data_IF_577565704974
#
_entry.id   IF_577565704974
#
_cell.length_a   1.000
_cell.length_b   1.000
_cell.length_c   1.000
_cell.angle_alpha   90.00
_cell.angle_beta   90.00
_cell.angle_gamma   90.00
#
_symmetry.space_group_name_H-M   'P 1'
#
loop_
_entity.id
_entity.type
_entity.pdbx_description
1 polymer ?
#
# COMPACT_ATOMS: atom_id res chain seq x y z
N UNK A 1 -2.99 -24.90 -2.43
CA UNK A 1 -2.38 -25.44 -3.78
C UNK A 1 -2.49 -24.09 -4.72
N UNK A 2 -1.61 -24.91 -5.12
CA UNK A 2 -0.82 -23.51 -6.59
C UNK A 2 -0.95 -24.22 -7.64
N UNK A 3 -1.97 -23.24 -8.44
CA UNK A 3 -2.01 -23.97 -9.68
C UNK A 3 -0.85 -24.18 -10.33
N UNK A 4 -1.29 -25.80 -10.87
CA UNK A 4 -0.44 -26.62 -12.26
C UNK A 4 -0.61 -25.90 -13.01
N UNK A 5 -1.13 -25.25 -13.67
CA UNK A 5 -1.38 -24.42 -14.71
C UNK A 5 -0.46 -23.25 -15.27
N UNK A 6 0.27 -22.74 -13.75
CA UNK A 6 0.55 -21.38 -13.79
C UNK A 6 1.87 -21.44 -13.49
N UNK A 7 2.99 -21.78 -14.57
CA UNK A 7 4.36 -22.19 -14.72
C UNK A 7 4.81 -21.13 -14.30
N UNK A 8 6.02 -20.95 -13.14
CA UNK A 8 6.70 -19.59 -12.86
C UNK A 8 5.74 -19.64 -11.86
N UNK A 9 5.01 -19.34 -11.40
CA UNK A 9 4.61 -19.12 -10.23
C UNK A 9 4.55 -19.52 -9.09
N UNK A 10 4.64 -18.23 -8.10
CA UNK A 10 5.43 -19.11 -6.74
C UNK A 10 4.21 -18.78 -5.55
N UNK A 11 4.10 -19.56 -4.79
CA UNK A 11 3.16 -19.00 -3.40
C UNK A 11 3.95 -18.73 -2.50
N UNK A 12 3.79 -17.18 -1.90
CA UNK A 12 4.53 -16.24 -0.85
C UNK A 12 3.62 -15.89 -0.27
N UNK A 13 4.46 -15.39 0.62
CA UNK A 13 3.05 -14.52 1.71
C UNK A 13 3.49 -12.78 1.61
N UNK A 14 2.72 -12.06 1.76
CA UNK A 14 2.87 -10.93 1.86
C UNK A 14 4.10 -10.11 2.45
N UNK A 15 4.64 -10.69 3.16
CA UNK A 15 5.69 -10.16 4.62
C UNK A 15 7.15 -10.41 3.69
N UNK A 16 7.09 -11.33 2.75
CA UNK A 16 8.12 -11.61 1.92
C UNK A 16 8.75 -10.96 1.00
N UNK A 17 7.59 -10.63 0.17
CA UNK A 17 7.77 -9.10 -0.60
C UNK A 17 7.70 -7.98 -0.78
N UNK A 18 6.89 -7.93 0.68
CA UNK A 18 6.45 -6.25 0.87
C UNK A 18 7.20 -5.83 1.88
N UNK A 19 7.37 -4.76 2.35
CA UNK A 19 7.06 -4.28 3.61
C UNK A 19 7.09 -3.11 4.04
N UNK A 20 6.94 -2.21 5.07
CA UNK A 20 6.61 -1.07 5.89
C UNK A 20 7.53 -0.55 5.69
N UNK A 21 7.40 0.93 4.72
CA UNK A 21 8.54 1.85 4.84
C UNK A 21 8.75 2.49 6.37
N UNK A 22 9.51 2.47 7.13
CA UNK A 22 9.79 3.51 8.22
C UNK A 22 10.33 4.76 8.43
N UNK A 23 10.58 4.88 7.14
CA UNK A 23 10.77 6.76 6.68
C UNK A 23 10.35 7.87 7.82
N UNK A 24 10.92 8.47 8.81
CA UNK A 24 9.93 9.46 9.45
C UNK A 24 10.72 10.76 9.22
N UNK A 25 10.59 11.96 9.42
CA UNK A 25 10.85 13.30 9.89
C UNK A 25 10.19 13.97 10.42
N UNK A 26 11.54 14.47 11.36
CA UNK A 26 11.28 15.15 12.47
C UNK A 26 11.14 16.89 12.58
N UNK A 27 11.40 16.92 11.11
CA UNK A 27 11.27 18.69 10.44
C UNK A 27 11.12 18.50 9.48
N UNK A 28 9.84 18.63 9.11
CA UNK A 28 8.93 18.31 7.75
C UNK A 28 9.69 20.02 6.87
N UNK A 29 9.86 20.99 7.10
CA UNK A 29 10.63 22.34 6.59
C UNK A 29 11.70 21.79 6.07
N UNK A 30 12.84 21.47 7.18
CA UNK A 30 13.91 20.98 6.59
C UNK A 30 14.05 20.27 5.94
N UNK A 31 13.83 19.02 5.65
CA UNK A 31 13.24 18.08 4.75
C UNK A 31 12.53 18.13 3.65
N UNK A 32 12.10 19.60 3.21
CA UNK A 32 11.44 20.21 2.36
C UNK A 32 9.95 19.03 1.77
N UNK A 33 9.50 18.74 3.40
CA UNK A 33 7.95 17.69 3.15
C UNK A 33 6.61 18.99 2.96
N UNK A 34 6.25 19.77 2.16
CA UNK A 34 5.22 20.46 2.54
C UNK A 34 3.85 19.93 1.94
N UNK A 35 3.25 18.70 1.53
CA UNK A 35 2.12 18.10 1.88
C UNK A 35 1.97 16.96 2.86
N UNK A 36 0.84 16.85 3.36
CA UNK A 36 0.16 15.72 4.10
C UNK A 36 -1.00 15.11 3.63
N UNK A 37 -0.98 13.92 3.91
CA UNK A 37 -2.33 12.83 3.47
C UNK A 37 -2.83 12.07 4.70
N UNK A 38 -4.19 12.34 4.45
CA UNK A 38 -4.64 11.78 6.09
C UNK A 38 -5.72 10.55 5.17
N UNK A 39 -6.44 9.83 5.84
CA UNK A 39 -7.34 8.86 5.17
C UNK A 39 -8.40 9.70 4.52
N UNK A 40 -8.68 10.78 5.25
CA UNK A 40 -9.97 11.53 4.20
C UNK A 40 -9.30 12.24 2.76
N UNK A 41 -8.02 11.70 2.64
CA UNK A 41 -7.21 12.72 1.27
C UNK A 41 -7.44 11.73 0.74
N UNK A 42 -7.77 10.09 0.45
CA UNK A 42 -7.99 9.10 0.00
C UNK A 42 -9.21 8.22 -0.40
N UNK A 43 -9.41 8.18 -1.53
CA UNK A 43 -10.96 7.97 -2.35
C UNK A 43 -10.72 6.58 -2.72
N UNK A 44 -11.88 5.48 -2.16
CA UNK A 44 -11.98 4.37 -2.15
C UNK A 44 -11.82 4.24 -3.71
N UNK A 45 -11.26 3.11 -4.35
CA UNK A 45 -10.82 2.55 -5.56
C UNK A 45 -10.45 3.60 -6.60
N UNK A 46 -9.70 4.45 -5.65
CA UNK A 46 -8.91 5.42 -6.70
C UNK A 46 -7.47 5.57 -6.16
N UNK A 47 -7.03 5.06 -7.17
CA UNK A 47 -5.25 4.75 -6.93
C UNK A 47 -3.92 5.93 -7.22
N UNK A 48 -5.13 7.19 -7.33
CA UNK A 48 -3.98 8.42 -7.51
C UNK A 48 -4.82 9.32 -6.26
N UNK A 49 -3.71 10.25 -6.40
CA UNK A 49 -3.86 11.33 -4.70
C UNK A 49 -4.38 12.23 -5.26
N UNK A 50 -5.52 12.77 -5.16
CA UNK A 50 -5.90 14.19 -5.56
C UNK A 50 -6.26 15.34 -4.53
N UNK A 51 -5.93 14.73 -3.63
CA UNK A 51 -6.45 15.71 -2.20
C UNK A 51 -5.34 15.97 -1.41
N UNK A 52 -4.75 16.58 -0.83
CA UNK A 52 -3.80 16.55 0.35
C UNK A 52 -4.16 18.08 0.90
N UNK A 53 -3.24 17.87 2.45
CA UNK A 53 -3.48 18.91 3.70
C UNK A 53 -2.13 19.74 2.60
N UNK A 54 -1.82 21.09 3.42
CA UNK A 54 -0.90 21.96 3.22
C UNK A 54 -0.18 21.61 4.80
N UNK A 55 1.47 21.49 5.21
CA UNK A 55 1.93 20.97 5.99
C UNK A 55 2.10 22.70 6.61
N UNK A 56 2.01 23.64 5.93
CA UNK A 56 2.21 24.84 6.62
C UNK A 56 1.24 24.99 7.47
N UNK A 57 -0.10 24.68 7.41
CA UNK A 57 -1.47 24.58 7.84
C UNK A 57 -1.19 23.29 9.51
N UNK A 58 0.14 23.41 9.60
CA UNK A 58 0.30 21.94 10.70
C UNK A 58 -0.35 21.05 10.89
N UNK A 59 0.32 19.91 10.79
CA UNK A 59 0.19 18.48 11.11
C UNK A 59 1.38 17.84 11.76
N UNK A 60 0.61 16.79 13.02
CA UNK A 60 1.45 15.74 13.73
C UNK A 60 2.02 14.59 12.75
N UNK A 61 1.86 14.43 11.74
CA UNK A 61 2.42 13.37 11.19
C UNK A 61 3.41 13.33 10.85
N UNK A 62 4.49 12.22 11.02
CA UNK A 62 5.96 12.17 10.99
C UNK A 62 6.09 11.34 9.44
N UNK A 63 5.41 10.23 9.42
CA UNK A 63 5.87 8.82 8.28
C UNK A 63 5.51 9.33 6.90
N UNK A 64 7.06 9.36 6.23
CA UNK A 64 6.96 10.03 5.37
C UNK A 64 7.25 9.05 4.07
N UNK A 65 6.05 9.22 3.08
CA UNK A 65 6.13 8.44 1.89
C UNK A 65 7.04 9.46 0.70
N UNK A 66 7.59 8.19 -0.47
CA UNK A 66 7.50 8.43 -1.68
C UNK A 66 7.47 8.05 -2.95
N UNK A 67 7.16 8.66 -3.94
CA UNK A 67 6.63 9.03 -5.44
C UNK A 67 6.83 6.91 -5.62
N UNK A 68 5.78 6.00 -5.60
CA UNK A 68 6.00 4.99 -6.36
C UNK A 68 5.63 3.85 -4.83
N UNK A 69 5.55 4.39 -3.52
CA UNK A 69 5.29 4.16 -2.68
C UNK A 69 3.82 3.38 -2.63
N UNK A 70 2.67 2.74 -2.08
CA UNK A 70 1.62 2.39 -1.65
C UNK A 70 1.28 2.54 -0.54
N UNK A 71 0.66 3.53 -0.63
CA UNK A 71 -0.87 3.69 0.62
C UNK A 71 -1.51 3.47 1.35
N UNK A 72 -1.71 2.85 2.23
CA UNK A 72 -2.99 1.91 2.59
C UNK A 72 -3.84 1.81 3.78
N UNK A 73 -4.80 2.25 3.58
CA UNK A 73 -5.66 2.43 4.99
C UNK A 73 -5.80 1.43 6.24
N UNK A 74 -4.69 1.43 6.63
CA UNK A 74 -5.20 0.96 7.65
C UNK A 74 -5.83 0.46 8.64
N UNK A 75 -7.05 1.36 9.09
CA UNK A 75 -8.41 1.99 9.91
C UNK A 75 -8.96 1.73 9.16
N UNK A 76 -10.18 1.01 9.29
CA UNK A 76 -11.90 1.12 8.42
C UNK A 76 -11.09 0.62 7.23
N UNK A 77 -10.39 -0.87 7.25
CA UNK A 77 -9.94 -1.49 5.88
C UNK A 77 -10.93 -1.74 4.74
N UNK A 78 -12.25 -1.80 5.20
CA UNK A 78 -13.64 -2.16 4.36
C UNK A 78 -13.75 -0.69 3.38
N UNK A 79 -13.34 0.09 3.75
CA UNK A 79 -13.26 1.51 3.30
C UNK A 79 -12.18 1.73 1.64
N UNK A 80 -11.72 0.24 1.82
CA UNK A 80 -10.97 0.26 0.46
C UNK A 80 -10.01 1.47 0.55
N UNK A 81 -9.38 2.23 1.26
CA UNK A 81 -8.25 3.17 0.63
C UNK A 81 -7.38 2.74 0.38
N UNK A 82 -6.72 3.12 -0.77
CA UNK A 82 -5.20 2.84 -1.41
C UNK A 82 -4.82 3.76 -2.39
N UNK A 83 -4.18 4.10 -2.28
CA UNK A 83 -3.20 5.01 -3.70
C UNK A 83 -1.76 4.48 -3.67
N UNK A 84 -1.35 5.04 -5.11
CA UNK A 84 0.26 5.14 -5.33
C UNK A 84 0.88 6.25 -5.32
N UNK A 85 1.69 6.74 -4.36
CA UNK A 85 1.85 8.17 -4.34
C UNK A 85 2.83 8.63 -5.54
N UNK A 86 2.94 9.81 -5.84
CA UNK A 86 3.61 10.24 -6.95
C UNK A 86 3.98 11.52 -6.89
N UNK A 87 4.28 11.58 -5.27
CA UNK A 87 4.90 13.09 -4.74
C UNK A 87 5.63 12.48 -3.33
N UNK A 88 6.38 13.35 -2.76
CA UNK A 88 6.53 12.83 -1.59
C UNK A 88 6.06 13.81 -0.73
N UNK A 89 5.52 12.94 0.89
CA UNK A 89 4.72 13.63 1.85
C UNK A 89 4.52 13.06 2.91
N UNK A 90 4.38 13.42 4.32
CA UNK A 90 3.98 12.92 5.19
C UNK A 90 2.35 12.36 5.12
N UNK A 91 2.50 10.72 6.14
CA UNK A 91 0.79 10.48 6.17
C UNK A 91 0.45 10.05 7.29
N UNK A 92 -0.79 9.74 7.87
CA UNK A 92 -1.14 9.53 9.24
C UNK A 92 -1.16 8.29 9.24
N UNK A 93 -0.56 8.20 10.93
CA UNK A 93 -0.10 7.06 11.19
C UNK A 93 -1.83 6.08 11.17
N UNK A 94 -2.75 6.22 10.45
CA UNK A 94 -3.60 4.98 10.33
C UNK A 94 -3.46 4.90 8.55
N UNK A 95 -2.34 4.93 7.91
CA UNK A 95 -1.58 4.16 6.81
C UNK A 95 -0.42 3.68 6.73
N UNK A 96 -0.83 2.51 5.99
CA UNK A 96 0.47 1.61 5.95
C UNK A 96 1.41 2.65 4.46
N UNK A 97 2.42 2.50 4.53
CA UNK A 97 3.47 2.93 3.62
C UNK A 97 4.03 1.27 3.32
N UNK A 98 3.81 1.11 2.04
CA UNK A 98 4.27 -0.73 1.61
C UNK A 98 5.42 -0.09 0.29
N UNK A 99 6.17 -1.09 0.79
CA UNK A 99 7.03 -1.25 -0.98
C UNK A 99 7.71 -2.42 -0.86
N UNK A 100 8.16 -3.01 -2.49
CA UNK A 100 8.76 -4.08 -2.25
C UNK A 100 10.00 -4.10 -1.46
N UNK A 101 10.04 -5.35 -0.94
CA UNK A 101 11.22 -5.94 -0.14
C UNK A 101 11.62 -7.39 -1.12
N UNK A 102 12.97 -6.76 -1.36
CA UNK A 102 14.13 -8.10 -2.62
C UNK A 102 13.53 -7.47 -4.06
N UNK A 103 13.69 -8.66 -4.59
CA UNK A 103 13.38 -8.56 -6.39
C UNK A 103 12.21 -9.27 -6.47
N UNK A 104 11.70 -10.17 -6.52
CA UNK A 104 10.60 -10.34 -6.85
C UNK A 104 9.22 -9.86 -7.13
N UNK A 105 8.74 -8.80 -6.42
CA UNK A 105 7.63 -8.21 -6.93
C UNK A 105 8.20 -6.90 -7.62
N UNK A 106 7.47 -6.43 -8.41
CA UNK A 106 7.91 -5.14 -9.43
C UNK A 106 6.67 -4.26 -8.70
N UNK A 107 7.19 -2.92 -8.51
CA UNK A 107 6.63 -1.61 -7.84
C UNK A 107 5.31 -1.26 -8.35
N UNK A 108 5.56 -1.28 -9.76
CA UNK A 108 4.04 -1.26 -9.97
C UNK A 108 3.01 -2.28 -10.37
N UNK A 109 3.22 -3.50 -9.78
CA UNK A 109 2.49 -4.56 -9.85
C UNK A 109 1.87 -4.51 -8.06
N UNK A 110 2.65 -4.03 -7.44
CA UNK A 110 2.00 -3.85 -5.87
C UNK A 110 0.51 -3.43 -5.79
N UNK A 111 0.46 -2.63 -6.61
CA UNK A 111 -1.15 -1.50 -5.76
C UNK A 111 -2.32 -2.77 -6.39
N UNK A 112 -1.45 -3.27 -7.42
CA UNK A 112 -3.03 -4.50 -8.21
C UNK A 112 -3.24 -5.06 -7.43
N UNK A 113 -2.23 -5.68 -6.57
CA UNK A 113 -2.09 -6.87 -5.64
C UNK A 113 -3.04 -6.41 -4.59
N UNK A 114 -2.93 -4.98 -3.89
CA UNK A 114 -3.55 -4.70 -2.61
C UNK A 114 -4.45 -4.23 -3.08
N UNK A 115 -5.08 -3.92 -4.62
CA UNK A 115 -6.60 -3.80 -4.98
C UNK A 115 -7.17 -4.71 -5.22
N UNK A 116 -6.45 -5.99 -4.93
CA UNK A 116 -7.68 -7.69 -5.15
C UNK A 116 -8.37 -7.69 -4.03
N UNK A 117 -9.74 -8.29 -4.63
CA UNK A 117 -11.00 -8.76 -3.73
C UNK A 117 -10.17 -9.22 -2.24
N UNK A 118 -9.61 -10.50 -2.96
CA UNK A 118 -9.45 -11.57 -1.86
C UNK A 118 -8.16 -10.94 -0.85
N UNK A 119 -7.49 -9.96 -1.40
CA UNK A 119 -6.22 -8.65 -0.11
C UNK A 119 -7.31 -8.59 0.73
N UNK A 120 -8.41 -7.53 0.28
CA UNK A 120 -9.00 -6.99 1.27
C UNK A 120 -9.90 -7.65 1.75
N UNK A 121 -10.30 -8.87 1.86
CA UNK A 121 -11.37 -9.73 1.84
C UNK A 121 -10.13 -9.90 3.54
N UNK A 122 -9.38 -10.21 3.15
CA UNK A 122 -8.17 -11.12 4.17
C UNK A 122 -7.99 -9.58 5.07
N UNK A 123 -7.40 -8.52 5.16
CA UNK A 123 -7.63 -7.07 5.21
C UNK A 123 -8.85 -7.31 6.74
N UNK A 124 -9.48 -6.92 6.09
CA UNK A 124 -11.08 -6.63 7.13
C UNK A 124 -10.98 -7.90 8.14
N UNK A 125 -11.34 -9.12 7.31
CA UNK A 125 -11.19 -10.30 7.93
C UNK A 125 -10.38 -10.06 9.51
N UNK A 126 -8.66 -9.87 9.05
CA UNK A 126 -8.24 -9.97 10.30
C UNK A 126 -8.08 -8.59 11.01
N UNK A 127 -9.07 -7.89 10.70
CA UNK A 127 -8.45 -6.46 11.75
C UNK A 127 -9.14 -6.69 12.85
N UNK A 128 -8.60 -5.39 13.54
CA UNK A 128 -9.30 -5.31 15.03
C UNK A 128 -9.70 -4.40 15.65
N UNK A 129 -10.80 -4.10 16.54
CA UNK A 129 -11.85 -3.59 17.11
C UNK A 129 -12.85 -3.29 16.94
N UNK A 130 -13.87 -2.65 17.27
CA UNK A 130 -15.16 -2.34 17.56
C UNK A 130 -15.72 -1.54 16.55
N UNK A 131 -15.49 -0.36 17.10
CA UNK A 131 -15.61 0.80 15.86
C UNK A 131 -14.80 1.72 15.39
N UNK A 132 -13.68 1.17 15.07
CA UNK A 132 -12.59 1.47 14.18
C UNK A 132 -11.85 0.70 14.36
N UNK A 133 -11.68 -0.62 13.68
CA UNK A 133 -11.02 -1.87 13.48
C UNK A 133 -10.03 -1.70 12.29
N UNK A 134 -9.11 -2.03 13.18
CA UNK A 134 -7.47 -1.86 12.44
C UNK A 134 -7.16 -2.97 11.72
N UNK A 135 -6.31 -2.70 10.39
CA UNK A 135 -5.19 -3.88 10.35
C UNK A 135 -4.09 -4.40 11.08
N UNK A 136 -3.17 -4.95 10.78
CA UNK A 136 -1.59 -5.24 11.66
C UNK A 136 -1.08 -6.00 10.70
N UNK A 137 0.45 -5.42 10.77
CA UNK A 137 1.01 -6.03 9.92
C UNK A 137 1.44 -7.47 9.87
N UNK A 138 1.59 -8.06 11.28
CA UNK A 138 1.92 -8.77 11.57
C UNK A 138 0.51 -10.27 10.92
N UNK A 139 -0.64 -9.52 10.39
CA UNK A 139 -1.51 -10.45 10.11
C UNK A 139 -1.28 -10.24 8.46
N UNK A 140 -1.46 -8.65 7.91
CA UNK A 140 -0.77 -8.75 6.52
C UNK A 140 0.15 -9.56 6.46
N UNK A 141 1.43 -9.89 6.82
CA UNK A 141 2.58 -10.07 6.12
C UNK A 141 1.94 -11.83 5.98
N UNK A 142 0.86 -12.27 6.62
CA UNK A 142 1.25 -13.85 6.57
C UNK A 142 -0.30 -13.60 5.69
N UNK A 143 -0.35 -13.18 4.59
CA UNK A 143 -1.06 -13.45 3.38
C UNK A 143 -0.38 -14.05 2.66
N UNK A 144 -1.03 -15.11 2.10
CA UNK A 144 -0.45 -16.19 0.75
C UNK A 144 -1.22 -15.78 -0.52
N UNK A 145 -0.27 -15.58 -1.51
CA UNK A 145 -0.97 -15.41 -2.70
C UNK A 145 0.51 -16.19 -3.95
N UNK A 146 -0.28 -16.42 -4.64
CA UNK A 146 0.68 -16.72 -6.32
C UNK A 146 0.96 -16.02 -6.91
N UNK A 147 2.60 -15.85 -6.80
CA UNK A 147 3.59 -14.61 -7.24
C UNK A 147 3.52 -14.94 -8.89
N UNK A 148 3.26 -14.39 -9.69
CA UNK A 148 4.15 -14.60 -10.69
C UNK A 148 5.47 -14.27 -11.13
N UNK A 149 5.76 -14.60 -12.25
CA UNK A 149 7.65 -14.21 -12.41
C UNK A 149 7.34 -13.20 -12.77
N UNK A 150 8.20 -12.05 -12.86
CA UNK A 150 8.69 -10.72 -13.04
C UNK A 150 8.06 -10.30 -14.66
N UNK A 151 8.58 -10.65 -15.49
CA UNK A 151 8.06 -11.10 -16.55
C UNK A 151 6.71 -11.23 -17.15
N UNK A 152 5.39 -11.72 -16.70
CA UNK A 152 4.47 -12.00 -16.50
C UNK A 152 3.45 -10.47 -15.59
N UNK A 153 4.38 -10.06 -14.37
CA UNK A 153 4.27 -9.00 -13.67
C UNK A 153 4.16 -7.90 -14.49
N UNK A 154 5.24 -8.09 -15.15
CA UNK A 154 5.01 -6.77 -16.53
C UNK A 154 3.91 -7.03 -17.28
N UNK A 155 3.29 -7.77 -18.13
CA UNK A 155 2.46 -8.00 -18.88
C UNK A 155 1.32 -7.73 -18.24
N UNK A 156 0.92 -7.85 -16.99
CA UNK A 156 -0.38 -7.68 -16.40
C UNK A 156 -0.13 -6.27 -15.83
N UNK A 157 0.26 -5.75 -15.35
CA UNK A 157 0.34 -4.57 -15.87
C UNK A 157 0.36 -3.92 -16.83
N UNK A 158 0.98 -3.79 -18.24
CA UNK A 158 0.41 -3.09 -19.26
C UNK A 158 -0.90 -3.39 -19.11
N UNK A 159 -1.58 -4.74 -19.16
CA UNK A 159 -2.78 -5.24 -19.54
C UNK A 159 -3.77 -4.40 -18.50
N UNK A 160 -3.53 -4.17 -17.31
CA UNK A 160 -4.34 -3.28 -16.28
C UNK A 160 -4.15 -2.10 -16.53
N UNK A 161 -3.08 -1.39 -16.77
CA UNK A 161 -3.18 0.42 -17.39
C UNK A 161 -3.74 0.59 -18.82
N UNK A 162 -3.98 -0.40 -19.58
CA UNK A 162 -4.69 -0.26 -21.41
C UNK A 162 -6.30 -0.14 -20.46
N UNK A 163 -6.77 -1.27 -19.73
CA UNK A 163 -8.33 -1.61 -19.42
C UNK A 163 -8.80 -0.07 -19.11
#
# INVERSE_FOLDING_TARGET
MADKTRTGWTTVAFGDVVKLSKARSKDLQADGIDRYVGLEHLEPGDLKIRSWGDVADGTTFTSVFRPGQVLFGKRRAYQRKLAVADFTGVCSGDVYVFEPSGELLLSEFLPYLCQSESFFEYAVKTSAGSLSPRTNWTHLAQYEFDLPPLEEQTKLVRSLIQA
#
